data_IF_873346004670
#
_entry.id   IF_873346004670
#
_cell.length_a   1.000
_cell.length_b   1.000
_cell.length_c   1.000
_cell.angle_alpha   90.00
_cell.angle_beta   90.00
_cell.angle_gamma   90.00
#
_symmetry.space_group_name_H-M   'P 1'
#
loop_
_entity.id
_entity.type
_entity.pdbx_description
1 polymer ?
#
# COMPACT_ATOMS: atom_id res chain seq x y z
N UNK A 1 6.30 16.29 10.61
CA UNK A 1 7.44 15.38 10.52
C UNK A 1 7.16 14.25 9.53
N UNK A 2 8.42 13.77 9.19
CA UNK A 2 8.24 12.56 8.37
C UNK A 2 8.00 11.56 9.22
N UNK A 3 6.29 10.41 8.76
CA UNK A 3 6.13 9.74 9.46
C UNK A 3 6.86 8.34 9.19
N UNK A 4 7.05 7.43 10.23
CA UNK A 4 8.01 6.47 10.50
C UNK A 4 7.68 5.82 10.36
N UNK A 5 7.53 4.89 9.16
CA UNK A 5 6.53 3.52 9.16
C UNK A 5 8.17 2.36 8.72
N UNK A 6 8.24 1.96 10.06
CA UNK A 6 9.69 0.82 10.12
C UNK A 6 9.17 -0.37 9.06
N UNK A 7 8.19 -0.48 8.88
CA UNK A 7 7.76 -1.86 7.88
C UNK A 7 7.93 -1.64 6.48
N UNK A 8 7.21 -0.22 6.08
CA UNK A 8 8.21 0.52 5.00
C UNK A 8 9.46 0.58 4.15
N UNK A 9 9.95 1.22 5.51
CA UNK A 9 11.10 1.74 5.39
C UNK A 9 12.28 0.33 5.64
N UNK A 10 11.79 -0.94 6.29
CA UNK A 10 12.52 -1.98 5.95
C UNK A 10 12.73 -2.48 4.34
N UNK A 11 11.63 -2.10 3.41
CA UNK A 11 11.39 -2.63 2.24
C UNK A 11 11.66 -1.28 1.14
N UNK A 12 12.04 -0.57 1.68
CA UNK A 12 13.09 0.77 1.12
C UNK A 12 11.98 1.44 0.10
N UNK A 13 10.18 1.39 0.76
CA UNK A 13 9.24 2.12 0.62
C UNK A 13 9.17 3.11 1.06
N UNK A 14 8.92 4.49 0.28
CA UNK A 14 8.70 5.64 0.76
C UNK A 14 6.91 5.71 0.95
N UNK A 15 6.58 6.38 1.92
CA UNK A 15 5.15 6.10 2.24
C UNK A 15 4.43 6.77 1.02
N UNK A 16 4.85 8.05 0.55
CA UNK A 16 4.01 8.15 -0.98
C UNK A 16 4.10 7.46 -2.24
N UNK A 17 5.44 6.44 -2.30
CA UNK A 17 5.24 5.82 -3.04
C UNK A 17 4.36 4.76 -2.91
N UNK A 18 4.62 4.12 -1.53
CA UNK A 18 3.63 2.77 -1.11
C UNK A 18 2.10 3.57 -1.79
N UNK A 19 1.39 4.15 -1.37
CA UNK A 19 0.70 5.39 -1.80
C UNK A 19 0.03 5.00 -3.15
N UNK A 20 0.68 5.25 -3.65
CA UNK A 20 1.05 5.84 -5.13
C UNK A 20 0.43 4.37 -5.98
N UNK A 21 1.78 3.19 -5.28
CA UNK A 21 1.72 1.96 -5.78
C UNK A 21 -0.28 1.25 -6.03
N UNK A 22 -0.57 1.28 -4.75
CA UNK A 22 -1.76 1.01 -4.28
C UNK A 22 -2.74 1.89 -4.84
N UNK A 23 -3.25 2.94 -4.95
CA UNK A 23 -3.63 3.92 -5.77
C UNK A 23 -3.89 3.51 -7.52
N UNK A 24 -2.83 3.16 -7.92
CA UNK A 24 -2.27 2.50 -9.36
C UNK A 24 -2.67 1.28 -9.71
N UNK A 25 -2.86 0.44 -8.84
CA UNK A 25 -3.57 -0.55 -8.27
C UNK A 25 -5.06 -0.48 -8.43
N UNK A 26 -5.75 -0.36 -7.91
CA UNK A 26 -7.38 0.64 -7.78
C UNK A 26 -7.49 1.19 -9.04
N UNK A 27 -6.90 1.70 -9.78
CA UNK A 27 -7.49 2.08 -11.15
C UNK A 27 -7.27 1.81 -12.20
N UNK A 28 -6.38 0.41 -12.12
CA UNK A 28 -5.86 -0.32 -13.44
C UNK A 28 -6.03 -1.55 -13.35
N UNK A 29 -6.33 -2.66 -11.94
CA UNK A 29 -6.21 -3.79 -11.49
C UNK A 29 -7.57 -4.53 -10.71
N UNK A 30 -8.01 -3.58 -9.92
CA UNK A 30 -9.39 -3.50 -8.44
C UNK A 30 -10.07 -3.92 -9.55
N UNK A 31 -10.42 -5.32 -10.21
CA UNK A 31 -11.91 -5.27 -10.59
C UNK A 31 -13.24 -5.50 -9.68
N UNK A 32 -13.13 -5.91 -8.55
CA UNK A 32 -14.50 -6.11 -7.53
C UNK A 32 -14.54 -4.49 -6.43
N UNK A 33 -15.19 -4.92 -5.78
CA UNK A 33 -15.50 -3.64 -4.72
C UNK A 33 -14.83 -3.76 -3.82
N UNK A 34 -14.53 -5.35 -3.46
CA UNK A 34 -13.66 -5.93 -2.47
C UNK A 34 -12.43 -5.84 -2.44
N UNK A 35 -11.87 -5.72 -3.65
CA UNK A 35 -10.27 -5.44 -4.18
C UNK A 35 -10.25 -3.71 -3.70
N UNK A 36 -11.01 -3.05 -3.91
CA UNK A 36 -10.99 -1.76 -3.59
C UNK A 36 -11.29 -1.54 -2.31
N UNK A 37 -12.00 -1.71 -1.73
CA UNK A 37 -12.31 -1.83 -0.46
C UNK A 37 -10.79 -2.15 0.85
N UNK A 38 -10.08 -3.46 0.16
CA UNK A 38 -9.00 -3.94 0.97
C UNK A 38 -7.69 -2.86 0.44
N UNK A 39 -7.78 -2.12 -0.97
CA UNK A 39 -6.59 -1.44 -1.27
C UNK A 39 -6.96 0.06 -0.36
N UNK A 40 -8.31 0.21 -0.09
CA UNK A 40 -8.46 1.59 0.45
C UNK A 40 -8.14 1.41 2.26
N UNK A 41 -8.36 0.53 2.82
CA UNK A 41 -7.87 -0.17 4.00
C UNK A 41 -6.48 -0.11 3.72
N UNK A 42 -5.68 -0.68 2.95
CA UNK A 42 -3.84 -0.75 2.83
C UNK A 42 -3.36 0.94 2.70
N UNK A 43 -4.18 1.91 2.25
CA UNK A 43 -3.84 3.14 2.32
C UNK A 43 -4.26 4.04 3.45
N UNK A 44 -5.26 3.38 4.43
CA UNK A 44 -5.66 3.97 5.81
C UNK A 44 -4.58 3.76 6.61
N UNK A 45 -4.11 1.90 6.51
CA UNK A 45 -3.12 1.65 7.43
C UNK A 45 -1.83 2.23 7.24
N UNK A 46 -1.18 2.65 5.49
CA UNK A 46 -0.10 3.66 5.80
C UNK A 46 -0.36 5.22 6.27
N UNK A 47 -0.96 5.36 5.57
CA UNK A 47 -1.33 6.83 6.84
C UNK A 47 -1.28 7.11 8.06
N UNK A 48 -1.96 6.06 8.78
CA UNK A 48 -1.99 5.61 10.24
C UNK A 48 -0.94 4.98 10.94
N UNK A 49 0.22 4.61 10.24
CA UNK A 49 1.42 4.21 10.60
C UNK A 49 1.23 2.50 11.26
N UNK A 50 0.05 1.94 10.87
CA UNK A 50 -0.08 0.67 11.59
C UNK A 50 -0.13 -0.40 10.36
N UNK A 51 0.72 -0.29 9.33
CA UNK A 51 0.99 -1.13 8.00
C UNK A 51 1.82 -2.61 8.78
N UNK A 52 0.89 -3.60 8.32
CA UNK A 52 1.30 -4.79 8.90
C UNK A 52 2.37 -5.57 7.72
N UNK A 53 2.63 -6.25 7.78
CA UNK A 53 3.34 -7.72 6.89
C UNK A 53 2.69 -7.73 6.08
N UNK A 54 1.21 -8.18 6.34
CA UNK A 54 0.43 -8.71 5.16
C UNK A 54 0.19 -7.36 4.16
N UNK A 55 -0.21 -5.72 4.86
CA UNK A 55 -0.36 -5.00 3.90
C UNK A 55 1.30 -4.54 2.78
N UNK A 56 2.24 -5.02 3.66
CA UNK A 56 3.35 -4.53 2.84
C UNK A 56 3.69 -6.05 1.46
N UNK A 57 3.38 -7.14 1.89
CA UNK A 57 3.27 -8.25 1.28
C UNK A 57 2.12 -7.79 -0.53
N UNK A 58 1.09 -7.09 -0.03
CA UNK A 58 0.12 -6.49 -1.41
C UNK A 58 1.03 -5.70 -2.24
N UNK A 59 1.25 -4.53 -1.06
CA UNK A 59 1.91 -3.40 -1.70
C UNK A 59 3.10 -3.70 -2.72
N UNK A 60 4.02 -4.40 -2.64
CA UNK A 60 5.22 -5.65 -3.04
C UNK A 60 4.76 -6.14 -4.09
N UNK A 61 3.35 -6.70 -4.48
CA UNK A 61 2.76 -7.72 -5.30
C UNK A 61 1.76 -6.59 -6.22
N UNK A 62 1.55 -5.46 -5.86
CA UNK A 62 1.51 -4.48 -6.91
C UNK A 62 1.88 -3.80 -7.49
N UNK A 63 3.25 -3.53 -6.76
CA UNK A 63 4.57 -3.36 -7.29
C UNK A 63 4.74 -3.82 -8.55
N UNK A 64 4.93 -5.31 -8.43
CA UNK A 64 5.52 -6.27 -9.72
C UNK A 64 4.85 -6.33 -10.51
N UNK A 65 3.33 -5.59 -10.91
CA UNK A 65 2.41 -5.43 -11.38
C UNK A 65 1.77 -4.13 -13.02
N UNK A 66 2.60 -3.66 -11.68
CA UNK A 66 2.22 -1.93 -12.19
C UNK A 66 3.86 -1.70 -12.90
#
# INVERSE_FOLDING_TARGET
MRYFNPELMKNNLEQEEAIQIVKDYIKRLAETYEDKEYAAEVIEHIYNEDTTGEDIDFILECKKLT
#
